data_IF_497731316163
#
_entry.id   IF_497731316163
#
_cell.length_a   1.000
_cell.length_b   1.000
_cell.length_c   1.000
_cell.angle_alpha   90.00
_cell.angle_beta   90.00
_cell.angle_gamma   90.00
#
_symmetry.space_group_name_H-M   'P 1'
#
loop_
_entity.id
_entity.type
_entity.pdbx_description
1 polymer ?
#
# COMPACT_ATOMS: atom_id res chain seq x y z
N UNK A 1 0.44 -25.96 -8.36
CA UNK A 1 0.41 -24.75 -8.29
C UNK A 1 -0.99 -23.82 -8.92
N UNK A 2 -1.81 -23.45 -8.75
CA UNK A 2 -2.28 -22.56 -9.63
C UNK A 2 -1.57 -21.01 -9.96
N UNK A 3 -1.43 -21.04 -11.42
CA UNK A 3 -0.91 -19.55 -11.41
C UNK A 3 -1.81 -18.82 -11.15
N UNK A 4 -0.81 -17.84 -10.32
CA UNK A 4 -1.46 -16.40 -10.26
C UNK A 4 -1.50 -15.49 -10.70
N UNK A 5 -2.65 -14.60 -10.88
CA UNK A 5 -3.04 -13.84 -12.00
C UNK A 5 -2.20 -12.71 -12.07
N UNK A 6 -0.89 -12.56 -13.04
CA UNK A 6 -0.02 -11.20 -13.17
C UNK A 6 0.03 -10.32 -14.07
N UNK A 7 -0.09 -9.06 -13.97
CA UNK A 7 0.12 -8.25 -15.17
C UNK A 7 1.18 -7.99 -15.58
N UNK A 8 2.33 -9.33 -16.38
CA UNK A 8 3.18 -9.48 -17.45
C UNK A 8 3.68 -8.89 -18.54
N UNK A 9 2.47 -7.81 -19.22
CA UNK A 9 2.68 -7.08 -20.57
C UNK A 9 1.91 -5.82 -20.32
N UNK A 10 2.82 -4.57 -21.20
CA UNK A 10 2.22 -3.60 -21.04
C UNK A 10 0.46 -3.43 -21.55
N UNK A 11 -0.66 -2.72 -20.83
CA UNK A 11 -1.74 -2.50 -20.35
C UNK A 11 -2.37 -2.49 -22.03
N UNK A 12 -3.47 -3.09 -22.21
CA UNK A 12 -4.48 -2.89 -23.48
C UNK A 12 -5.08 -1.53 -22.89
N UNK A 13 -5.50 -0.32 -23.76
CA UNK A 13 -5.74 0.77 -23.22
C UNK A 13 -7.03 0.62 -23.24
N UNK A 14 -7.87 1.31 -22.11
CA UNK A 14 -9.35 1.02 -21.34
C UNK A 14 -10.11 1.90 -22.06
N UNK A 15 -11.59 2.39 -21.77
CA UNK A 15 -11.97 3.00 -22.20
C UNK A 15 -12.45 4.40 -21.58
N UNK A 16 -11.51 4.31 -20.51
CA UNK A 16 -11.58 5.96 -19.84
C UNK A 16 -10.89 6.83 -20.64
N UNK A 17 -11.53 7.83 -20.07
CA UNK A 17 -11.42 9.04 -21.47
C UNK A 17 -12.09 10.62 -20.85
N UNK A 18 -11.41 11.41 -21.36
CA UNK A 18 -12.15 13.41 -21.01
C UNK A 18 -13.25 13.04 -20.24
N UNK A 19 -13.83 13.13 -19.20
CA UNK A 19 -15.37 13.81 -18.66
C UNK A 19 -15.85 12.14 -18.33
N UNK A 20 -14.71 11.40 -17.86
CA UNK A 20 -14.98 10.38 -16.68
C UNK A 20 -14.12 10.73 -15.49
N UNK A 21 -14.28 10.20 -14.52
CA UNK A 21 -14.21 10.33 -13.24
C UNK A 21 -13.08 9.03 -12.27
N UNK A 22 -12.03 9.68 -11.75
CA UNK A 22 -11.04 9.14 -10.90
C UNK A 22 -11.79 9.43 -9.48
N UNK A 23 -11.94 8.57 -8.45
CA UNK A 23 -12.35 8.94 -7.35
C UNK A 23 -11.62 8.06 -6.40
N UNK A 24 -10.83 9.35 -5.73
CA UNK A 24 -9.95 8.96 -4.63
C UNK A 24 -10.15 8.58 -3.31
N UNK A 25 -10.28 7.11 -2.70
CA UNK A 25 -11.31 7.16 -1.79
C UNK A 25 -9.96 6.60 -0.31
N UNK A 26 -9.24 7.95 -0.22
CA UNK A 26 -8.11 8.01 0.76
C UNK A 26 -7.44 9.52 0.82
N UNK A 27 -6.40 9.37 1.82
CA UNK A 27 -6.06 11.23 1.41
C UNK A 27 -4.71 10.58 0.94
N UNK A 28 -4.60 11.55 -0.50
CA UNK A 28 -2.82 11.51 -1.44
C UNK A 28 -2.15 11.83 -0.57
N UNK A 29 -1.31 11.41 -0.76
CA UNK A 29 0.12 11.96 -0.03
C UNK A 29 1.16 12.08 -1.32
N UNK A 30 2.19 12.84 -1.15
CA UNK A 30 3.02 13.52 -1.64
C UNK A 30 3.68 11.89 -2.01
N UNK A 31 4.53 11.40 -3.56
CA UNK A 31 5.14 10.24 -3.47
C UNK A 31 4.32 9.27 -2.78
N UNK A 32 3.81 8.36 -3.70
CA UNK A 32 3.33 7.04 -3.67
C UNK A 32 2.66 6.28 -4.80
N UNK A 33 2.39 5.32 -4.88
CA UNK A 33 1.32 4.33 -5.45
C UNK A 33 0.16 5.57 -6.59
N UNK A 34 -0.60 6.12 -5.67
CA UNK A 34 -1.39 6.87 -5.85
C UNK A 34 -1.29 7.81 -7.17
N UNK A 35 0.06 8.88 -6.74
CA UNK A 35 0.01 9.82 -7.60
C UNK A 35 0.30 9.07 -9.20
N UNK A 36 0.98 7.83 -9.21
CA UNK A 36 1.27 7.48 -11.12
C UNK A 36 -0.04 6.84 -11.41
N UNK A 37 -1.08 6.22 -10.83
CA UNK A 37 -2.66 6.16 -11.11
C UNK A 37 -3.45 7.86 -11.79
N UNK A 38 -2.89 8.97 -10.69
CA UNK A 38 -3.48 10.11 -10.82
C UNK A 38 -2.93 10.88 -11.78
N UNK A 39 -1.90 10.85 -11.96
CA UNK A 39 -0.91 11.09 -13.14
C UNK A 39 -1.79 10.49 -14.78
N UNK A 40 -2.01 9.57 -14.65
CA UNK A 40 -2.43 8.31 -15.89
C UNK A 40 -4.10 8.93 -16.32
N UNK A 41 -4.54 9.15 -15.16
CA UNK A 41 -6.03 9.53 -14.90
C UNK A 41 -6.10 11.23 -15.37
N UNK A 42 -5.78 11.85 -15.03
CA UNK A 42 -5.04 13.76 -15.75
C UNK A 42 -4.34 13.67 -17.05
N UNK A 43 -3.61 12.41 -17.48
CA UNK A 43 -3.43 12.40 -18.65
C UNK A 43 -4.35 11.71 -19.73
N UNK A 44 -5.52 11.41 -19.49
CA UNK A 44 -6.85 10.91 -20.25
C UNK A 44 -7.66 11.97 -20.19
N UNK A 45 -7.29 12.89 -19.51
CA UNK A 45 -8.64 13.87 -19.15
C UNK A 45 -9.40 13.43 -18.34
N UNK A 46 -9.29 12.88 -17.09
CA UNK A 46 -10.55 12.25 -15.81
C UNK A 46 -10.63 13.05 -14.97
N UNK A 47 -11.35 13.78 -14.53
CA UNK A 47 -11.95 14.57 -13.40
C UNK A 47 -11.56 13.96 -12.25
N UNK A 48 -10.46 13.97 -11.72
CA UNK A 48 -9.82 13.57 -9.90
C UNK A 48 -10.81 14.00 -8.88
N UNK A 49 -11.76 13.13 -8.23
CA UNK A 49 -12.01 13.94 -7.05
C UNK A 49 -11.34 13.92 -5.73
N UNK A 50 -11.20 14.57 -5.14
CA UNK A 50 -10.13 13.91 -4.08
C UNK A 50 -10.94 14.09 -2.67
N UNK A 51 -10.44 13.33 -1.54
CA UNK A 51 -11.22 13.19 -0.29
C UNK A 51 -9.82 13.68 1.12
N UNK A 52 -10.45 13.63 2.11
CA UNK A 52 -9.44 13.95 3.29
C UNK A 52 -9.68 12.76 4.50
N UNK A 53 -9.09 12.43 5.04
CA UNK A 53 -9.15 11.79 6.72
C UNK A 53 -9.75 12.83 7.73
N UNK A 54 -10.13 13.47 7.43
CA UNK A 54 -10.02 15.07 8.35
C UNK A 54 -8.82 15.09 8.95
N UNK A 55 -8.70 15.86 10.73
CA UNK A 55 -8.45 15.71 11.35
C UNK A 55 -8.83 16.00 12.96
N UNK A 56 -8.18 15.81 13.75
CA UNK A 56 -8.60 15.89 15.21
C UNK A 56 -8.14 16.91 16.15
N UNK A 57 -9.14 17.35 16.58
CA UNK A 57 -8.50 18.76 17.63
C UNK A 57 -7.40 18.26 18.82
N UNK A 58 -7.40 19.07 19.09
CA UNK A 58 -6.35 18.73 20.88
C UNK A 58 -6.84 17.82 21.21
N UNK A 59 -8.81 17.95 21.46
CA UNK A 59 -9.28 17.27 22.54
C UNK A 59 -10.01 16.03 21.61
N UNK A 60 -9.23 15.44 20.58
CA UNK A 60 -9.40 14.23 20.37
C UNK A 60 -10.67 14.34 19.04
N UNK A 61 -11.65 15.29 19.03
CA UNK A 61 -12.27 15.58 18.30
C UNK A 61 -12.39 15.45 16.79
N UNK A 62 -12.67 14.92 15.79
CA UNK A 62 -12.95 14.59 14.41
C UNK A 62 -13.47 15.40 13.64
N UNK A 63 -12.79 16.73 13.28
CA UNK A 63 -13.18 17.53 12.32
C UNK A 63 -12.69 17.45 10.61
N UNK A 64 -13.60 18.47 9.77
CA UNK A 64 -13.67 18.23 8.46
C UNK A 64 -12.58 19.24 8.31
N UNK A 65 -11.74 19.60 7.22
CA UNK A 65 -10.45 20.80 7.50
C UNK A 65 -11.15 21.90 7.16
N UNK A 66 -10.07 22.78 7.85
CA UNK A 66 -10.30 24.20 7.80
C UNK A 66 -10.02 24.82 6.45
N UNK A 67 -10.43 26.14 5.83
CA UNK A 67 -10.80 26.81 4.97
C UNK A 67 -9.16 26.83 4.47
N UNK A 68 -7.88 27.22 5.34
CA UNK A 68 -6.89 27.42 5.62
C UNK A 68 -5.97 25.80 4.81
N UNK A 69 -6.48 24.81 5.76
CA UNK A 69 -6.22 23.18 5.24
C UNK A 69 -6.48 22.84 3.91
N UNK A 70 -7.53 23.39 3.07
CA UNK A 70 -7.77 23.41 1.70
C UNK A 70 -7.29 24.03 1.21
N UNK A 71 -6.78 24.87 1.10
CA UNK A 71 -6.25 26.03 -0.12
C UNK A 71 -5.65 25.54 -1.19
N UNK A 72 -4.97 24.75 -0.90
CA UNK A 72 -3.75 23.88 -2.00
C UNK A 72 -4.03 22.61 -2.50
N UNK A 73 -5.27 22.25 -1.74
CA UNK A 73 -5.93 20.85 -2.59
C UNK A 73 -6.51 20.83 -3.75
N UNK A 74 -6.00 20.23 -4.94
CA UNK A 74 -6.74 20.25 -5.75
C UNK A 74 -8.35 20.34 -6.28
N UNK A 75 -9.34 20.72 -6.58
CA UNK A 75 -10.91 20.73 -7.06
C UNK A 75 -11.02 19.76 -7.91
N UNK A 76 -12.31 18.95 -8.40
CA UNK A 76 -13.14 18.92 -7.28
C UNK A 76 -12.80 18.31 -5.95
N UNK A 77 -13.08 18.60 -4.67
CA UNK A 77 -12.78 17.83 -3.31
C UNK A 77 -13.96 17.93 -2.23
N UNK A 78 -14.36 16.64 -1.94
CA UNK A 78 -15.32 16.62 -1.12
C UNK A 78 -14.45 16.28 0.92
N UNK A 79 -14.82 17.60 1.67
CA UNK A 79 -14.07 17.89 3.28
C UNK A 79 -15.22 16.72 3.77
N UNK A 80 -15.09 15.65 3.79
CA UNK A 80 -15.96 14.73 5.20
C UNK A 80 -14.90 14.11 5.32
N UNK A 81 -14.81 14.31 6.70
CA UNK A 81 -13.71 13.32 7.83
C UNK A 81 -13.75 11.39 7.20
N UNK A 82 -12.95 11.54 6.34
CA UNK A 82 -12.79 9.87 6.30
C UNK A 82 -12.02 8.79 7.15
N UNK A 83 -11.77 9.43 8.54
CA UNK A 83 -10.90 8.62 9.66
C UNK A 83 -11.07 7.14 9.97
N UNK A 84 -10.22 6.25 9.38
CA UNK A 84 -10.66 4.80 9.52
C UNK A 84 -9.98 4.29 10.65
N UNK A 85 -10.50 3.28 11.01
CA UNK A 85 -9.70 2.43 12.74
C UNK A 85 -10.55 3.54 13.86
N UNK A 86 -10.27 2.79 15.05
CA UNK A 86 -10.91 3.11 16.23
C UNK A 86 -9.98 3.29 16.97
N UNK A 87 -8.28 3.54 16.99
CA UNK A 87 -7.56 3.12 18.15
C UNK A 87 -8.06 4.86 18.90
N UNK A 88 -8.50 5.51 18.42
CA UNK A 88 -8.74 6.78 19.00
C UNK A 88 -10.18 7.15 19.42
N UNK A 89 -11.19 6.06 18.68
CA UNK A 89 -12.77 6.48 19.13
C UNK A 89 -12.89 5.75 20.76
N UNK A 90 -13.57 6.75 20.84
CA UNK A 90 -14.23 6.75 23.25
C UNK A 90 -15.04 5.56 23.13
N UNK A 91 -15.07 4.77 24.16
CA UNK A 91 -16.36 3.95 24.26
C UNK A 91 -16.77 5.29 25.22
N UNK A 92 -18.30 4.14 25.59
CA UNK A 92 -19.14 5.77 26.18
C UNK A 92 -18.89 6.15 27.80
N UNK A 93 -18.22 5.57 28.21
CA UNK A 93 -17.07 6.26 29.67
C UNK A 93 -16.29 7.58 29.18
N UNK A 94 -15.84 7.68 27.94
CA UNK A 94 -14.88 8.76 27.20
C UNK A 94 -13.50 8.37 26.69
N UNK A 95 -12.90 6.65 26.93
CA UNK A 95 -11.74 6.18 27.11
C UNK A 95 -11.73 5.69 25.40
N UNK A 96 -10.35 5.98 25.16
CA UNK A 96 -10.32 5.33 23.81
C UNK A 96 -9.59 4.23 23.64
N UNK A 97 -9.22 3.46 22.73
CA UNK A 97 -8.33 2.08 22.90
C UNK A 97 -6.54 2.30 23.27
N UNK A 98 -6.15 3.72 22.75
CA UNK A 98 -4.70 4.05 23.25
C UNK A 98 -4.75 4.51 24.64
N UNK A 99 -6.01 5.07 25.20
CA UNK A 99 -5.79 5.79 26.39
C UNK A 99 -5.26 4.33 27.59
N UNK A 100 -5.70 3.27 26.99
CA UNK A 100 -5.79 1.74 28.15
C UNK A 100 -4.02 1.73 27.77
N UNK A 101 -3.37 2.55 26.25
CA UNK A 101 -1.70 1.71 26.94
C UNK A 101 -0.89 3.03 27.13
N UNK A 102 -1.22 4.47 27.43
CA UNK A 102 -1.04 5.20 28.14
C UNK A 102 0.48 5.50 28.51
N UNK A 103 0.39 4.50 30.16
CA UNK A 103 1.17 4.08 31.24
C UNK A 103 1.96 2.66 31.41
N UNK A 104 1.87 2.53 29.77
CA UNK A 104 2.27 0.95 29.48
C UNK A 104 3.90 1.35 29.56
N UNK A 105 5.04 0.73 29.97
CA UNK A 105 6.07 1.13 29.71
C UNK A 105 6.75 -0.02 29.18
N UNK A 106 7.89 0.53 28.09
CA UNK A 106 8.50 -0.75 27.34
C UNK A 106 9.36 -1.75 27.92
N UNK A 107 9.66 -1.83 29.43
CA UNK A 107 10.02 -3.10 30.06
C UNK A 107 8.32 -3.81 30.62
N UNK A 108 7.37 -3.24 30.36
CA UNK A 108 6.35 -4.40 30.94
C UNK A 108 4.97 -4.69 29.52
N UNK A 109 5.48 -3.83 28.44
CA UNK A 109 4.76 -4.22 27.91
C UNK A 109 3.62 -5.96 27.30
N UNK A 110 4.74 -7.10 27.38
CA UNK A 110 3.89 -7.92 27.61
C UNK A 110 3.26 -8.29 28.66
N UNK A 111 2.94 -7.86 29.44
CA UNK A 111 1.43 -7.66 30.90
C UNK A 111 0.16 -6.79 30.43
N UNK A 112 0.81 -6.44 29.18
CA UNK A 112 -0.35 -4.72 29.15
C UNK A 112 -1.51 -5.66 29.20
N UNK A 113 -2.86 -5.58 29.63
CA UNK A 113 -4.06 -6.24 29.48
C UNK A 113 -5.09 -4.57 28.81
N UNK A 114 -5.57 -5.24 28.18
CA UNK A 114 -7.15 -4.32 27.44
C UNK A 114 -8.15 -4.89 28.20
N UNK A 115 -9.16 -3.86 28.14
CA UNK A 115 -10.82 -3.73 28.62
C UNK A 115 -11.21 -4.33 27.10
N UNK A 116 -11.26 -5.38 26.99
CA UNK A 116 -12.08 -6.14 25.68
C UNK A 116 -13.47 -5.33 25.18
N UNK A 117 -14.47 -5.13 26.36
CA UNK A 117 -15.84 -4.55 26.32
C UNK A 117 -15.83 -2.97 25.73
N UNK A 118 -14.53 -2.47 26.43
CA UNK A 118 -14.62 -1.36 25.61
C UNK A 118 -13.54 -0.81 23.99
N UNK A 119 -12.88 -2.32 24.09
CA UNK A 119 -12.20 -2.01 22.98
C UNK A 119 -13.38 -2.16 21.71
N UNK A 120 -14.47 -3.21 22.03
CA UNK A 120 -15.65 -3.69 21.09
C UNK A 120 -16.18 -2.76 20.95
N UNK A 121 -16.73 -1.92 22.12
CA UNK A 121 -17.78 -0.63 22.00
C UNK A 121 -17.16 0.41 20.79
N UNK A 122 -15.55 0.81 21.19
CA UNK A 122 -15.19 1.68 20.62
C UNK A 122 -15.11 1.13 19.05
N UNK A 123 -14.97 0.20 18.96
CA UNK A 123 -14.52 -0.42 17.17
C UNK A 123 -15.78 -0.28 16.71
N UNK A 124 -17.57 -0.74 17.33
CA UNK A 124 -18.25 -0.71 16.75
C UNK A 124 -19.12 1.19 16.42
N UNK A 125 -18.47 2.00 17.59
CA UNK A 125 -18.62 3.18 17.32
C UNK A 125 -18.04 3.74 16.09
N UNK A 126 -16.61 3.52 15.85
CA UNK A 126 -15.86 4.10 14.66
C UNK A 126 -16.02 3.43 13.62
N UNK A 127 -16.58 2.07 13.68
CA UNK A 127 -17.45 1.10 12.42
C UNK A 127 -18.79 2.41 11.98
N UNK A 128 -19.40 2.71 12.92
CA UNK A 128 -20.47 3.26 12.60
C UNK A 128 -20.34 4.56 11.93
N UNK A 129 -19.34 5.53 12.80
CA UNK A 129 -18.95 6.79 12.50
C UNK A 129 -18.31 6.84 10.99
N UNK A 130 -17.18 5.85 10.51
CA UNK A 130 -16.83 5.91 8.91
C UNK A 130 -18.63 5.63 7.99
N UNK A 131 -19.13 4.68 8.19
CA UNK A 131 -20.06 4.62 7.40
C UNK A 131 -20.56 5.47 7.51
N UNK A 132 -21.02 6.18 7.79
CA UNK A 132 -22.22 7.44 8.75
C UNK A 132 -21.26 8.44 7.38
N UNK A 133 -20.38 9.04 7.79
CA UNK A 133 -19.02 9.62 6.85
C UNK A 133 -19.06 9.34 5.41
N UNK A 134 -18.90 8.14 5.14
CA UNK A 134 -18.69 7.73 4.13
C UNK A 134 -20.10 7.71 2.95
N UNK A 135 -21.47 7.40 3.93
CA UNK A 135 -22.62 7.63 3.14
C UNK A 135 -22.36 8.86 2.46
N UNK A 136 -22.61 10.30 3.93
CA UNK A 136 -22.68 11.17 3.49
C UNK A 136 -21.49 11.99 2.31
N UNK A 137 -20.12 11.52 2.11
CA UNK A 137 -19.29 11.39 1.08
C UNK A 137 -19.86 11.06 -0.58
N UNK A 138 -20.41 9.96 -0.28
CA UNK A 138 -21.39 9.66 -1.34
C UNK A 138 -22.17 10.32 -1.98
N UNK A 139 -23.40 10.53 -1.18
CA UNK A 139 -23.90 12.21 -1.45
C UNK A 139 -23.38 13.02 -2.01
N UNK A 140 -22.31 13.35 -1.34
CA UNK A 140 -21.60 14.61 -2.17
C UNK A 140 -20.88 14.55 -3.17
N UNK A 141 -20.63 13.28 -3.45
CA UNK A 141 -19.77 12.69 -4.61
C UNK A 141 -20.87 12.81 -5.71
N UNK A 142 -21.95 11.94 -5.49
CA UNK A 142 -23.09 12.00 -7.04
C UNK A 142 -23.37 13.19 -7.86
N UNK A 143 -23.37 14.24 -7.21
CA UNK A 143 -23.68 15.72 -8.04
C UNK A 143 -21.90 15.67 -9.14
N UNK A 144 -21.32 15.37 -8.41
CA UNK A 144 -19.83 15.48 -9.38
C UNK A 144 -19.41 14.62 -10.24
N UNK A 145 -20.61 13.60 -10.76
CA UNK A 145 -20.09 12.50 -11.67
C UNK A 145 -21.08 13.26 -12.40
N UNK A 146 -20.91 13.07 -13.82
CA UNK A 146 -21.01 13.59 -15.05
C UNK A 146 -21.76 12.45 -15.78
N UNK A 147 -23.55 13.27 -16.13
CA UNK A 147 -24.36 11.79 -16.61
C UNK A 147 -23.53 11.39 -17.87
N UNK A 148 -23.23 10.06 -18.04
CA UNK A 148 -22.98 9.15 -18.40
C UNK A 148 -21.66 8.89 -18.66
N UNK A 149 -20.90 9.42 -17.40
CA UNK A 149 -19.38 9.26 -17.03
C UNK A 149 -18.91 8.18 -16.54
N UNK A 150 -17.78 7.42 -17.03
CA UNK A 150 -17.62 6.26 -16.58
C UNK A 150 -16.84 6.40 -15.03
N UNK A 151 -16.60 5.62 -13.89
CA UNK A 151 -16.30 6.17 -12.49
C UNK A 151 -15.69 4.66 -11.82
N UNK A 152 -13.79 5.46 -11.74
CA UNK A 152 -13.35 4.43 -11.44
C UNK A 152 -13.13 4.83 -10.22
N UNK A 153 -13.32 3.95 -8.89
CA UNK A 153 -13.14 4.29 -6.88
C UNK A 153 -11.69 3.43 -6.97
N UNK A 154 -10.90 4.36 -6.44
CA UNK A 154 -9.72 4.05 -5.91
C UNK A 154 -9.39 4.30 -4.60
N UNK A 155 -9.28 2.93 -3.81
CA UNK A 155 -9.28 2.68 -2.37
C UNK A 155 -7.80 2.59 -1.97
N UNK A 156 -7.18 3.76 -0.95
CA UNK A 156 -5.89 4.46 -1.08
C UNK A 156 -5.69 3.67 0.40
N UNK A 157 -6.60 3.32 1.31
CA UNK A 157 -6.39 3.13 2.85
C UNK A 157 -5.47 1.89 3.14
N UNK A 158 -4.38 2.03 4.14
CA UNK A 158 -3.67 1.25 4.49
C UNK A 158 -3.13 1.78 5.57
N UNK A 159 -2.50 1.58 6.89
CA UNK A 159 -2.64 1.58 7.75
C UNK A 159 -2.94 1.19 9.43
N UNK A 160 -3.41 2.10 10.48
CA UNK A 160 -4.07 1.62 11.51
C UNK A 160 -3.46 1.21 12.94
N UNK A 161 -2.02 1.39 12.74
CA UNK A 161 -0.80 1.19 13.83
C UNK A 161 -1.63 2.14 14.95
N UNK A 162 -1.75 1.82 15.97
CA UNK A 162 -2.36 2.73 17.25
C UNK A 162 -1.24 4.19 17.74
N UNK A 163 -2.01 4.74 17.78
CA UNK A 163 -1.68 6.32 18.09
C UNK A 163 -1.23 6.45 19.24
N UNK A 164 -0.86 5.60 20.16
CA UNK A 164 0.37 5.73 21.17
C UNK A 164 1.90 5.85 21.27
N UNK A 165 2.11 5.64 22.40
CA UNK A 165 3.83 6.12 21.99
C UNK A 165 4.65 4.34 22.27
N UNK A 166 4.09 3.18 22.97
CA UNK A 166 4.77 2.51 22.97
C UNK A 166 4.53 1.44 22.18
N UNK A 167 3.87 1.42 21.23
CA UNK A 167 3.27 1.01 19.84
C UNK A 167 4.71 0.78 18.61
N UNK A 168 4.90 2.20 18.32
CA UNK A 168 6.07 2.36 17.70
C UNK A 168 7.68 1.42 17.84
N UNK A 169 7.92 1.99 18.53
CA UNK A 169 9.06 1.38 19.74
C UNK A 169 9.32 0.11 19.52
N UNK A 170 7.76 -1.00 19.65
CA UNK A 170 7.66 -2.32 19.90
C UNK A 170 7.99 -2.88 18.55
N UNK A 171 7.18 -1.88 17.13
CA UNK A 171 7.25 -2.27 15.66
C UNK A 171 8.88 -2.21 15.66
N UNK A 172 9.29 -1.04 15.88
CA UNK A 172 11.19 -0.73 15.46
C UNK A 172 12.17 -1.98 15.77
N UNK A 173 11.58 -2.21 17.23
CA UNK A 173 12.51 -4.00 17.59
C UNK A 173 11.92 -4.96 16.55
N UNK A 174 10.83 -5.08 16.01
CA UNK A 174 10.32 -6.08 15.33
C UNK A 174 10.82 -6.32 13.92
N UNK A 175 11.13 -5.14 12.90
CA UNK A 175 11.62 -5.03 11.64
C UNK A 175 12.68 -4.49 11.83
N UNK A 176 13.26 -4.10 12.52
CA UNK A 176 15.14 -3.26 12.52
C UNK A 176 15.81 -3.75 13.92
N UNK A 177 14.97 -4.85 14.92
CA UNK A 177 15.70 -4.42 16.21
C UNK A 177 17.10 -6.16 15.35
N UNK A 178 18.33 -5.80 16.27
CA UNK A 178 19.16 -7.04 16.02
C UNK A 178 19.89 -7.11 17.39
N UNK A 179 20.66 -8.46 17.93
CA UNK A 179 20.96 -8.24 19.13
C UNK A 179 20.19 -8.72 20.06
N UNK A 180 20.65 -7.98 21.34
CA UNK A 180 19.50 -7.44 22.38
C UNK A 180 18.50 -6.83 22.28
N UNK A 181 18.31 -5.96 20.75
CA UNK A 181 17.46 -5.02 20.98
C UNK A 181 16.48 -6.32 19.90
N UNK A 182 16.18 -6.86 19.26
CA UNK A 182 15.57 -8.04 18.46
C UNK A 182 14.27 -8.28 19.15
N UNK A 183 13.34 -8.29 18.64
CA UNK A 183 12.00 -8.49 19.14
C UNK A 183 11.35 -9.70 17.96
N UNK A 184 10.64 -11.18 18.49
CA UNK A 184 10.61 -11.88 17.45
C UNK A 184 8.58 -11.07 17.10
N UNK A 185 8.20 -11.48 15.79
CA UNK A 185 7.16 -10.77 15.62
C UNK A 185 5.98 -11.30 15.87
N UNK A 186 6.42 -12.96 15.69
CA UNK A 186 5.10 -13.59 16.57
C UNK A 186 5.38 -13.35 18.31
N UNK A 187 6.24 -13.05 18.67
CA UNK A 187 5.92 -12.51 20.10
C UNK A 187 5.02 -11.06 20.34
N UNK A 188 5.45 -9.93 19.71
CA UNK A 188 4.37 -9.02 19.26
C UNK A 188 3.25 -9.58 18.99
N UNK A 189 2.88 -10.61 17.85
CA UNK A 189 1.72 -10.69 17.82
C UNK A 189 0.37 -11.17 18.64
N UNK A 190 1.02 -11.92 19.32
CA UNK A 190 0.45 -12.90 20.16
C UNK A 190 0.28 -12.33 21.54
N UNK A 191 0.83 -11.09 21.52
CA UNK A 191 0.29 -9.95 22.75
C UNK A 191 -0.85 -9.20 22.66
N UNK A 192 -1.08 -8.43 23.76
CA UNK A 192 -2.28 -8.04 23.45
C UNK A 192 -2.13 -6.71 22.60
N UNK A 193 -1.14 -5.82 22.69
CA UNK A 193 -1.00 -4.94 22.01
C UNK A 193 -0.79 -4.93 20.44
N UNK A 194 -0.29 -6.57 20.31
CA UNK A 194 -0.21 -7.21 18.66
C UNK A 194 -2.00 -7.36 18.33
N UNK A 195 -2.47 -8.13 19.07
CA UNK A 195 -3.72 -8.07 18.59
C UNK A 195 -4.71 -7.04 18.83
N UNK A 196 -4.48 -6.10 19.23
CA UNK A 196 -5.14 -4.70 18.99
C UNK A 196 -4.46 -4.11 17.80
N UNK A 197 -3.26 -4.51 17.67
CA UNK A 197 -2.70 -3.24 16.20
C UNK A 197 -3.32 -4.24 14.98
N UNK A 198 -3.52 -6.02 14.74
CA UNK A 198 -4.37 -6.43 13.85
C UNK A 198 -5.53 -6.22 13.93
N UNK A 199 -6.36 -5.95 14.96
CA UNK A 199 -7.44 -5.67 14.61
C UNK A 199 -7.69 -4.23 14.13
N UNK A 200 -6.90 -3.15 14.24
CA UNK A 200 -7.17 -1.95 13.50
C UNK A 200 -6.55 -1.85 12.29
N UNK A 201 -5.82 -3.02 11.69
CA UNK A 201 -4.98 -3.06 10.60
C UNK A 201 -6.24 -3.39 9.77
N UNK A 202 -6.72 -4.79 10.46
CA UNK A 202 -7.89 -4.73 9.10
C UNK A 202 -9.06 -4.13 8.87
N UNK A 203 -9.12 -2.91 10.09
CA UNK A 203 -10.53 -2.22 9.79
C UNK A 203 -9.92 -1.27 9.27
N UNK A 204 -8.95 -0.40 8.95
CA UNK A 204 -7.82 0.73 8.20
C UNK A 204 -7.64 0.25 6.57
N UNK A 205 -6.82 -1.21 6.77
CA UNK A 205 -6.58 -1.69 5.42
C UNK A 205 -7.55 -2.55 4.76
N UNK A 206 -8.55 -3.26 5.45
CA UNK A 206 -9.19 -4.34 4.47
C UNK A 206 -10.57 -3.77 4.49
N UNK A 207 -11.33 -3.41 5.65
CA UNK A 207 -12.84 -3.30 5.97
C UNK A 207 -13.27 -2.23 5.12
N UNK A 208 -12.57 -0.48 5.31
CA UNK A 208 -13.08 0.37 4.32
C UNK A 208 -12.79 0.14 3.10
N UNK A 209 -12.44 -0.73 2.20
CA UNK A 209 -12.98 -1.57 1.11
C UNK A 209 -14.59 -1.78 0.60
N UNK A 210 -14.51 -2.88 2.02
CA UNK A 210 -15.90 -3.43 2.13
C UNK A 210 -16.81 -1.99 2.00
N UNK A 211 -16.80 -1.38 2.76
CA UNK A 211 -17.74 -0.36 3.31
C UNK A 211 -17.91 0.54 1.84
N UNK A 212 -16.72 0.68 1.33
CA UNK A 212 -16.93 1.23 0.20
C UNK A 212 -17.98 0.48 -1.02
N UNK A 213 -17.42 -0.63 -0.71
CA UNK A 213 -18.54 -1.25 -1.89
C UNK A 213 -19.48 -1.93 -1.67
N UNK A 214 -20.21 -1.50 -0.32
CA UNK A 214 -21.14 -1.95 0.05
C UNK A 214 -22.24 -0.77 -0.22
N UNK A 215 -21.45 0.34 0.50
CA UNK A 215 -22.29 1.73 0.59
C UNK A 215 -22.67 2.59 -0.69
N UNK A 216 -21.77 2.35 -1.33
CA UNK A 216 -22.01 2.88 -3.15
C UNK A 216 -22.66 2.12 -4.33
N UNK A 217 -23.48 0.84 -3.42
CA UNK A 217 -23.90 -0.01 -4.40
C UNK A 217 -25.43 1.08 -4.93
N UNK A 218 -25.89 1.43 -4.35
CA UNK A 218 -27.18 2.16 -4.98
C UNK A 218 -26.64 3.41 -6.00
N UNK A 219 -25.28 4.11 -6.30
CA UNK A 219 -24.99 4.72 -6.62
C UNK A 219 -24.53 4.08 -7.83
N UNK A 220 -23.74 3.04 -8.01
CA UNK A 220 -23.04 2.25 -8.50
C UNK A 220 -23.91 1.48 -9.48
N UNK A 221 -25.26 1.26 -9.15
CA UNK A 221 -26.56 0.73 -9.97
C UNK A 221 -26.87 1.94 -10.79
N UNK A 222 -26.94 2.81 -10.27
CA UNK A 222 -27.95 3.88 -10.84
C UNK A 222 -27.10 4.48 -12.12
N UNK A 223 -25.51 4.29 -11.74
CA UNK A 223 -24.65 5.11 -12.93
C UNK A 223 -25.03 4.10 -14.17
N UNK A 224 -25.01 2.46 -13.74
CA UNK A 224 -24.68 1.35 -14.60
C UNK A 224 -25.78 1.19 -15.22
N UNK A 225 -26.74 1.61 -14.34
CA UNK A 225 -28.62 1.67 -15.89
C UNK A 225 -28.60 2.85 -16.32
N UNK A 226 -27.67 3.86 -16.66
CA UNK A 226 -27.01 5.03 -17.45
C UNK A 226 -26.54 4.96 -18.13
N UNK A 227 -25.47 3.26 -18.39
CA UNK A 227 -25.11 3.30 -19.36
C UNK A 227 -23.57 3.44 -19.14
N UNK A 228 -23.32 3.74 -17.46
CA UNK A 228 -22.10 3.98 -17.17
C UNK A 228 -21.26 2.93 -17.04
N UNK A 229 -20.04 2.75 -16.86
CA UNK A 229 -19.17 1.91 -16.40
C UNK A 229 -18.66 2.12 -15.07
N UNK A 230 -18.77 1.40 -14.24
CA UNK A 230 -18.53 2.12 -12.54
C UNK A 230 -17.37 0.36 -12.15
N UNK A 231 -16.17 0.55 -11.93
CA UNK A 231 -15.18 -0.25 -11.17
C UNK A 231 -14.26 0.12 -9.86
N UNK A 232 -13.53 -0.57 -9.06
CA UNK A 232 -13.17 -0.19 -8.03
C UNK A 232 -11.95 -0.74 -8.00
N UNK A 233 -10.82 -0.56 -7.26
CA UNK A 233 -9.22 -0.91 -7.70
C UNK A 233 -8.97 -0.20 -5.97
N UNK A 234 -8.01 -0.88 -5.35
CA UNK A 234 -7.18 -1.06 -4.18
C UNK A 234 -5.79 -1.68 -4.16
N UNK A 235 -4.80 -0.89 -3.56
CA UNK A 235 -3.28 -1.39 -3.38
C UNK A 235 -3.42 -2.39 -2.51
N UNK A 236 -2.70 -3.60 -3.13
CA UNK A 236 -2.10 -4.61 -2.36
C UNK A 236 -1.15 -5.35 -2.53
N UNK A 237 -0.46 -5.74 -1.24
CA UNK A 237 0.80 -5.95 -1.28
C UNK A 237 1.11 -7.64 -0.50
N UNK A 238 1.71 -8.54 -1.68
CA UNK A 238 1.61 -10.16 -1.13
C UNK A 238 2.80 -10.55 -1.87
N UNK A 239 3.59 -9.71 -1.63
CA UNK A 239 5.23 -10.23 -2.51
C UNK A 239 4.99 -9.81 -3.89
N UNK A 240 6.20 -9.68 -4.48
CA UNK A 240 6.30 -9.69 -5.55
C UNK A 240 7.29 -10.47 -6.38
N UNK A 241 7.01 -10.52 -7.84
CA UNK A 241 7.64 -11.44 -8.85
C UNK A 241 9.15 -10.41 -9.49
N UNK A 242 10.31 -10.73 -8.77
CA UNK A 242 11.79 -10.07 -9.10
C UNK A 242 12.51 -11.18 -9.79
N UNK A 243 13.38 -10.69 -10.56
CA UNK A 243 14.60 -10.67 -11.10
C UNK A 243 15.68 -11.71 -10.21
N UNK A 244 15.42 -13.26 -10.58
CA UNK A 244 16.30 -13.67 -9.30
C UNK A 244 17.27 -14.62 -10.47
N UNK A 245 18.27 -14.72 -10.28
CA UNK A 245 19.27 -15.98 -11.75
C UNK A 245 18.62 -15.29 -12.91
N UNK A 246 18.46 -14.32 -13.29
CA UNK A 246 17.89 -14.20 -14.64
C UNK A 246 16.01 -14.78 -15.09
N UNK A 247 15.45 -15.12 -13.46
CA UNK A 247 14.21 -15.72 -13.79
C UNK A 247 13.42 -14.82 -12.52
N UNK A 248 12.10 -14.70 -13.11
CA UNK A 248 11.23 -13.72 -12.43
C UNK A 248 10.66 -14.72 -11.57
N UNK A 249 10.87 -14.92 -9.77
CA UNK A 249 10.57 -15.31 -9.04
C UNK A 249 10.08 -14.72 -7.84
N UNK A 250 8.71 -14.98 -7.28
CA UNK A 250 8.19 -14.28 -6.14
C UNK A 250 9.20 -14.60 -4.96
N UNK A 251 9.24 -13.41 -3.68
CA UNK A 251 9.88 -13.47 -2.84
C UNK A 251 8.61 -12.10 -1.89
N UNK A 252 9.15 -11.64 -0.58
CA UNK A 252 8.60 -10.91 0.32
C UNK A 252 9.16 -10.43 0.86
N UNK A 253 9.40 -8.79 1.51
CA UNK A 253 9.54 -8.39 2.50
C UNK A 253 9.22 -9.07 3.94
N UNK A 254 9.77 -9.90 4.90
CA UNK A 254 9.50 -10.03 6.18
C UNK A 254 10.17 -9.47 7.45
N UNK A 255 9.24 -8.80 8.20
CA UNK A 255 7.92 -9.46 8.52
C UNK A 255 7.10 -8.51 7.64
N UNK A 256 6.19 -8.79 7.04
CA UNK A 256 5.32 -7.82 6.54
C UNK A 256 3.71 -7.65 7.55
N UNK A 257 3.93 -6.86 8.39
CA UNK A 257 2.86 -6.58 9.65
C UNK A 257 1.21 -6.62 9.29
N UNK A 258 1.19 -5.99 7.99
CA UNK A 258 -0.26 -5.81 7.53
C UNK A 258 -0.24 -6.52 6.91
N UNK A 259 0.14 -8.13 6.57
CA UNK A 259 0.22 -8.85 5.00
C UNK A 259 -1.69 -9.46 5.44
N UNK A 260 -1.37 -9.64 6.93
CA UNK A 260 -2.99 -10.25 7.26
C UNK A 260 -3.87 -9.40 6.59
N UNK A 261 -3.99 -8.44 7.00
CA UNK A 261 -5.05 -7.32 6.15
C UNK A 261 -4.84 -7.33 4.98
N UNK A 262 -3.76 -7.40 4.32
CA UNK A 262 -3.70 -7.87 2.82
C UNK A 262 -4.20 -8.55 2.61
N UNK A 263 -4.15 -9.83 2.70
CA UNK A 263 -5.09 -11.11 2.56
C UNK A 263 -6.60 -10.71 3.08
N UNK A 264 -7.43 -9.98 3.91
CA UNK A 264 -8.05 -9.79 3.75
C UNK A 264 -8.98 -8.66 2.94
N UNK A 265 -8.03 -7.79 2.18
CA UNK A 265 -8.89 -7.25 1.72
C UNK A 265 -8.69 -7.94 0.32
N UNK A 266 -7.76 -8.50 -0.25
CA UNK A 266 -7.81 -9.74 -1.65
C UNK A 266 -9.37 -10.46 -1.32
N UNK A 267 -9.61 -10.85 0.10
CA UNK A 267 -10.66 -11.44 0.21
C UNK A 267 -11.94 -10.83 0.01
N UNK A 268 -12.14 -9.62 0.18
CA UNK A 268 -13.37 -8.52 -0.02
C UNK A 268 -13.09 -8.49 -1.31
N UNK A 269 -12.10 -8.36 -2.13
CA UNK A 269 -12.37 -7.81 -3.30
C UNK A 269 -12.72 -9.03 -4.07
N UNK A 270 -12.25 -10.30 -3.99
CA UNK A 270 -12.76 -12.03 -4.10
C UNK A 270 -14.39 -11.80 -4.13
N UNK A 271 -14.81 -11.67 -3.03
CA UNK A 271 -16.69 -11.62 -2.59
C UNK A 271 -16.99 -10.93 -3.47
N UNK A 272 -16.93 -9.67 -3.87
CA UNK A 272 -17.96 -8.85 -4.51
C UNK A 272 -17.43 -8.88 -5.72
N UNK A 273 -16.23 -9.29 -6.39
CA UNK A 273 -16.11 -9.91 -7.78
C UNK A 273 -16.41 -11.35 -8.05
N UNK A 274 -17.46 -11.94 -7.25
CA UNK A 274 -17.94 -13.25 -7.49
C UNK A 274 -19.58 -12.92 -7.60
N UNK A 275 -19.87 -11.75 -7.35
CA UNK A 275 -21.40 -10.66 -7.30
C UNK A 275 -21.02 -9.79 -8.36
N UNK A 276 -20.03 -10.12 -9.80
CA UNK A 276 -20.43 -9.44 -10.30
C UNK A 276 -19.98 -7.31 -10.84
N UNK A 277 -19.39 -7.55 -9.35
CA UNK A 277 -18.97 -5.86 -9.29
C UNK A 277 -17.15 -6.38 -9.86
N UNK A 278 -17.03 -5.30 -10.17
CA UNK A 278 -15.66 -4.91 -10.67
C UNK A 278 -14.87 -4.33 -9.97
N UNK A 279 -14.36 -5.02 -8.83
CA UNK A 279 -13.40 -4.78 -8.46
C UNK A 279 -11.82 -5.49 -8.24
N UNK A 280 -10.75 -4.86 -8.20
CA UNK A 280 -9.69 -5.48 -8.43
C UNK A 280 -8.88 -5.28 -6.96
N UNK A 281 -8.04 -6.19 -6.55
CA UNK A 281 -6.87 -5.43 -5.38
C UNK A 281 -5.53 -5.80 -6.38
N UNK A 282 -4.95 -4.70 -6.45
CA UNK A 282 -3.20 -4.74 -7.36
C UNK A 282 -2.38 -4.93 -6.30
N UNK A 283 -1.72 -6.03 -6.27
CA UNK A 283 -0.43 -6.88 -5.06
C UNK A 283 0.82 -5.77 -5.89
N UNK A 284 1.29 -4.56 -5.43
CA UNK A 284 1.86 -4.26 -5.78
C UNK A 284 3.69 -4.11 -5.60
N UNK A 285 4.90 -3.89 -6.05
CA UNK A 285 6.01 -3.66 -6.13
C UNK A 285 6.53 -3.83 -4.68
N UNK A 286 7.62 -4.08 -3.79
CA UNK A 286 7.99 -3.26 -3.00
C UNK A 286 8.86 -1.80 -3.64
N UNK A 287 8.30 -0.58 -2.32
CA UNK A 287 8.41 0.52 -2.87
C UNK A 287 8.98 1.37 -1.36
N UNK A 288 9.73 2.62 -1.53
CA UNK A 288 10.02 3.72 -0.80
C UNK A 288 8.96 4.62 -0.53
N UNK A 289 8.65 4.38 0.47
CA UNK A 289 7.22 5.66 0.52
C UNK A 289 7.60 6.10 2.00
N UNK A 290 6.38 7.01 2.57
CA UNK A 290 6.20 7.35 3.91
C UNK A 290 6.23 6.40 4.57
N UNK A 291 4.69 5.81 3.84
CA UNK A 291 4.35 4.32 4.91
C UNK A 291 5.26 2.90 5.33
N UNK A 292 6.07 2.98 4.09
CA UNK A 292 7.43 2.01 3.96
C UNK A 292 8.60 2.25 4.98
N UNK A 293 8.65 3.55 4.91
CA UNK A 293 10.40 3.96 5.40
C UNK A 293 10.68 3.15 6.93
N UNK A 294 9.82 3.08 7.61
CA UNK A 294 9.94 2.02 8.62
C UNK A 294 10.61 0.62 8.50
N UNK A 295 10.31 0.14 7.53
CA UNK A 295 10.92 -0.82 6.97
C UNK A 295 12.04 -1.07 6.51
N UNK A 296 12.85 -1.27 7.32
CA UNK A 296 14.34 -0.93 6.63
C UNK A 296 14.51 -2.37 6.07
N UNK A 297 15.41 -2.91 4.66
CA UNK A 297 15.60 -3.90 3.85
C UNK A 297 14.14 -4.17 2.76
N UNK A 298 13.50 -3.59 3.03
CA UNK A 298 11.81 -3.91 1.81
C UNK A 298 12.43 -3.16 0.56
N UNK A 299 13.46 -2.20 0.59
CA UNK A 299 13.98 -1.54 -0.58
C UNK A 299 15.10 -2.55 -1.09
N UNK A 300 14.97 -3.72 -1.03
CA UNK A 300 16.48 -4.52 -1.20
C UNK A 300 15.81 -5.43 -2.36
N UNK A 301 14.77 -5.52 -2.65
CA UNK A 301 13.30 -6.47 -3.45
C UNK A 301 13.13 -5.23 -4.55
N UNK A 302 13.90 -3.95 -4.40
CA UNK A 302 13.58 -3.00 -5.34
C UNK A 302 14.68 -3.17 -6.37
N UNK A 303 16.20 -3.14 -5.74
CA UNK A 303 17.12 -3.17 -6.87
C UNK A 303 17.57 -4.22 -7.92
N UNK A 304 16.83 -5.58 -8.20
CA UNK A 304 16.66 -5.88 -9.26
C UNK A 304 15.64 -5.36 -10.27
N UNK A 305 14.89 -4.49 -9.88
CA UNK A 305 14.26 -3.55 -11.29
C UNK A 305 15.16 -3.25 -12.33
N UNK A 306 16.32 -2.87 -12.07
CA UNK A 306 17.32 -2.41 -12.64
C UNK A 306 17.70 -3.29 -13.90
N UNK A 307 17.64 -4.38 -13.31
CA UNK A 307 18.28 -5.67 -14.45
C UNK A 307 16.71 -6.25 -15.54
N UNK A 308 15.40 -5.76 -14.63
CA UNK A 308 14.46 -6.16 -15.18
C UNK A 308 14.48 -5.21 -16.41
N UNK A 309 14.89 -3.93 -16.65
CA UNK A 309 14.78 -2.63 -17.62
C UNK A 309 15.57 -3.65 -18.34
N UNK A 310 16.82 -3.46 -18.17
CA UNK A 310 17.70 -3.99 -18.78
C UNK A 310 17.46 -5.46 -19.93
N UNK A 311 16.52 -6.47 -19.09
CA UNK A 311 16.24 -7.53 -19.71
C UNK A 311 15.41 -7.44 -20.53
N UNK A 312 14.22 -6.82 -20.19
CA UNK A 312 12.59 -6.86 -20.87
C UNK A 312 13.02 -5.03 -22.01
N UNK A 313 13.38 -4.18 -21.96
CA UNK A 313 13.58 -2.99 -22.09
C UNK A 313 14.85 -2.39 -22.56
N UNK A 314 15.54 -3.41 -23.44
CA UNK A 314 17.36 -2.84 -23.08
C UNK A 314 17.48 -1.82 -24.05
N UNK A 315 16.93 -1.27 -25.13
CA UNK A 315 16.63 -0.03 -26.02
C UNK A 315 16.03 0.44 -25.85
N UNK A 316 14.95 0.77 -24.88
CA UNK A 316 14.36 1.91 -24.69
C UNK A 316 14.52 3.18 -24.74
N UNK A 317 14.08 4.57 -24.55
CA UNK A 317 14.36 5.87 -24.13
C UNK A 317 14.40 5.49 -22.74
N UNK A 318 13.30 5.37 -21.82
CA UNK A 318 13.24 5.23 -20.83
C UNK A 318 14.34 4.30 -19.64
N UNK A 319 14.59 3.27 -20.10
CA UNK A 319 15.52 2.79 -19.74
C UNK A 319 17.09 2.68 -19.23
N UNK A 320 17.44 3.42 -21.02
CA UNK A 320 18.56 4.29 -20.82
C UNK A 320 18.45 5.41 -19.80
N UNK A 321 17.92 6.04 -19.28
CA UNK A 321 17.42 7.26 -18.73
C UNK A 321 17.51 7.02 -17.33
N UNK A 322 16.89 5.87 -16.98
CA UNK A 322 17.03 5.36 -15.95
C UNK A 322 18.20 5.08 -15.27
N UNK A 323 18.94 4.36 -16.20
CA UNK A 323 20.04 3.66 -15.56
C UNK A 323 21.27 4.58 -15.64
N UNK A 324 21.19 5.87 -16.38
CA UNK A 324 21.96 7.09 -16.28
C UNK A 324 21.49 7.93 -14.81
N UNK A 325 20.47 8.02 -14.74
CA UNK A 325 19.92 8.66 -13.24
C UNK A 325 20.38 8.06 -11.95
N UNK A 326 20.17 6.29 -11.79
CA UNK A 326 20.86 5.19 -10.91
C UNK A 326 22.23 5.85 -10.99
N UNK A 327 22.89 5.82 -11.90
CA UNK A 327 24.31 5.85 -12.00
C UNK A 327 24.78 7.24 -11.36
N UNK A 328 24.12 8.31 -11.77
CA UNK A 328 24.11 9.30 -10.89
C UNK A 328 24.67 9.51 -9.28
N UNK A 329 23.82 8.65 -8.62
CA UNK A 329 23.83 8.37 -7.30
C UNK A 329 24.73 7.43 -6.57
N UNK A 330 25.62 5.95 -7.65
CA UNK A 330 26.50 5.47 -6.97
C UNK A 330 27.61 6.07 -7.35
N UNK A 331 28.64 5.48 -6.19
CA UNK A 331 30.28 5.70 -6.16
C UNK A 331 30.57 5.46 -7.06
N UNK A 332 30.93 4.33 -7.63
CA UNK A 332 31.54 4.06 -9.19
C UNK A 332 29.92 3.74 -10.44
N UNK A 333 29.71 4.66 -10.21
CA UNK A 333 28.13 4.36 -11.24
C UNK A 333 27.92 3.39 -11.87
N UNK A 334 27.98 3.05 -13.47
CA UNK A 334 27.58 1.94 -14.27
C UNK A 334 28.27 0.83 -13.53
N UNK A 335 29.54 1.07 -13.05
CA UNK A 335 30.22 -0.48 -12.56
C UNK A 335 29.72 -0.46 -11.48
N UNK A 336 29.15 -0.14 -10.62
CA UNK A 336 27.98 -0.64 -9.30
C UNK A 336 26.70 -1.65 -9.61
N UNK A 337 26.39 -1.75 -11.10
CA UNK A 337 25.25 -2.37 -11.47
C UNK A 337 25.34 -3.99 -11.28
N UNK A 338 26.90 -4.35 -11.76
CA UNK A 338 27.13 -6.37 -11.54
C UNK A 338 27.20 -6.31 -9.99
N UNK A 339 27.87 -5.28 -9.23
CA UNK A 339 27.49 -5.43 -7.75
C UNK A 339 26.57 -5.77 -7.00
N UNK A 340 25.33 -4.54 -7.25
CA UNK A 340 24.28 -4.56 -7.01
C UNK A 340 23.33 -6.11 -7.40
N UNK A 341 23.38 -6.13 -8.70
CA UNK A 341 23.20 -7.72 -9.15
C UNK A 341 23.41 -8.86 -8.16
N UNK A 342 24.63 -9.25 -7.96
CA UNK A 342 25.76 -10.02 -7.25
C UNK A 342 25.00 -10.37 -5.96
N UNK A 343 25.16 -8.93 -5.22
CA UNK A 343 24.34 -8.75 -3.68
C UNK A 343 23.38 -9.22 -3.97
N UNK A 344 22.06 -8.64 -4.56
CA UNK A 344 20.69 -9.26 -4.39
C UNK A 344 20.51 -10.73 -5.02
N UNK A 345 20.88 -11.36 -6.07
CA UNK A 345 21.06 -12.86 -6.62
C UNK A 345 21.73 -13.77 -5.21
N UNK A 346 22.68 -13.01 -4.46
CA UNK A 346 23.10 -14.35 -3.59
C UNK A 346 21.95 -14.11 -2.44
N UNK A 347 21.42 -12.80 -1.88
CA UNK A 347 20.50 -12.39 -0.92
C UNK A 347 19.21 -13.31 -0.96
N UNK A 348 18.49 -13.10 -2.37
CA UNK A 348 17.60 -13.86 -2.48
C UNK A 348 17.68 -15.70 -2.85
N UNK A 349 18.64 -16.04 -2.99
CA UNK A 349 19.33 -16.92 -2.74
C UNK A 349 19.78 -17.79 -1.77
N UNK A 350 20.22 -16.74 -0.76
CA UNK A 350 19.74 -17.47 0.84
C UNK A 350 19.21 -18.36 0.97
N UNK A 351 19.80 -19.72 1.68
CA UNK A 351 18.14 -20.31 2.37
C UNK A 351 17.46 -19.85 3.43
N UNK A 352 18.33 -19.26 4.22
CA UNK A 352 17.00 -18.60 5.75
C UNK A 352 16.21 -17.14 4.72
N UNK A 353 16.78 -16.38 3.64
CA UNK A 353 15.83 -15.74 3.09
C UNK A 353 14.82 -16.42 2.22
N UNK A 354 15.17 -17.59 1.63
CA UNK A 354 13.94 -18.93 0.82
C UNK A 354 12.88 -19.25 1.62
N UNK A 355 13.31 -19.55 3.24
CA UNK A 355 12.37 -20.09 4.14
C UNK A 355 11.26 -18.92 4.23
N UNK A 356 11.80 -17.42 3.92
CA UNK A 356 10.64 -16.48 4.32
C UNK A 356 9.66 -16.29 2.86
N UNK A 357 10.33 -16.85 1.83
CA UNK A 357 9.53 -16.87 0.89
C UNK A 357 8.54 -17.83 0.19
N UNK A 358 7.91 -18.31 1.01
CA UNK A 358 6.96 -19.43 0.91
C UNK A 358 5.36 -18.29 0.50
N UNK A 359 5.07 -18.63 -0.64
CA UNK A 359 3.78 -17.77 -0.41
C UNK A 359 2.66 -18.37 0.13
N UNK A 360 2.39 -20.14 0.28
CA UNK A 360 1.17 -20.10 0.87
C UNK A 360 1.17 -20.13 2.52
N UNK A 361 2.36 -19.98 2.87
CA UNK A 361 2.84 -19.65 4.20
C UNK A 361 2.47 -17.95 5.01
N UNK A 362 2.54 -17.30 3.50
CA UNK A 362 2.56 -15.64 3.64
C UNK A 362 1.61 -14.98 4.48
N UNK A 363 1.69 -13.80 5.05
CA UNK A 363 2.89 -13.81 5.59
C UNK A 363 3.77 -14.47 6.94
N UNK A 364 4.80 -14.63 6.97
CA UNK A 364 5.67 -14.65 8.04
C UNK A 364 6.04 -14.18 8.72
N UNK A 365 6.26 -14.67 10.10
CA UNK A 365 7.48 -13.81 11.31
C UNK A 365 8.65 -14.04 10.82
N UNK A 366 9.17 -13.09 11.22
CA UNK A 366 10.59 -12.69 11.61
C UNK A 366 11.37 -14.19 12.57
N UNK A 367 12.55 -14.69 12.18
CA UNK A 367 13.66 -14.82 12.82
C UNK A 367 14.63 -14.02 13.05
N UNK A 368 15.83 -14.24 13.91
CA UNK A 368 16.26 -12.85 14.30
C UNK A 368 17.74 -12.96 12.99
N UNK A 369 18.39 -14.41 12.24
CA UNK A 369 18.74 -14.69 11.57
C UNK A 369 18.44 -14.02 10.47
N UNK A 370 17.02 -14.01 9.76
CA UNK A 370 16.84 -13.56 9.04
C UNK A 370 17.00 -12.30 8.30
N UNK A 371 16.12 -11.36 9.59
CA UNK A 371 16.61 -9.77 9.81
C UNK A 371 17.86 -9.32 9.74
N UNK A 372 18.83 -9.82 10.44
CA UNK A 372 20.21 -9.54 10.75
C UNK A 372 20.74 -9.89 8.93
N UNK A 373 20.18 -10.92 8.36
CA UNK A 373 20.76 -11.01 6.70
C UNK A 373 20.04 -10.35 5.99
N UNK A 374 19.03 -9.64 6.16
CA UNK A 374 18.61 -8.35 5.46
C UNK A 374 18.86 -6.62 5.94
N UNK A 375 19.36 -6.75 7.15
CA UNK A 375 19.73 -5.89 7.53
C UNK A 375 21.17 -5.21 6.61
N UNK A 376 22.18 -6.26 6.96
CA UNK A 376 23.27 -6.08 6.46
C UNK A 376 23.50 -5.85 5.10
N UNK A 377 22.39 -7.08 3.95
CA UNK A 377 22.17 -6.75 2.78
C UNK A 377 21.94 -5.53 2.53
N UNK A 378 20.64 -5.09 3.07
CA UNK A 378 20.68 -3.47 3.07
C UNK A 378 21.58 -1.93 3.09
N UNK A 379 22.39 -2.31 4.49
CA UNK A 379 23.86 -1.49 4.37
C UNK A 379 24.51 -1.68 3.55
N UNK A 380 24.76 -3.08 3.07
CA UNK A 380 26.18 -3.05 1.88
C UNK A 380 25.70 -2.43 0.37
N UNK A 381 24.18 -2.86 -0.16
CA UNK A 381 23.78 -2.07 -1.06
C UNK A 381 23.68 -0.45 -0.92
N UNK A 382 23.20 -0.14 0.34
CA UNK A 382 24.02 1.40 0.47
C UNK A 382 24.69 2.45 0.43
N UNK A 383 25.82 1.33 0.96
CA UNK A 383 27.10 1.73 0.79
C UNK A 383 27.73 2.24 -0.76
N UNK A 384 26.75 1.12 -1.76
CA UNK A 384 27.15 1.54 -2.85
C UNK A 384 27.18 3.12 -3.39
N UNK A 385 26.32 3.76 -2.77
CA UNK A 385 25.56 5.33 -2.86
C UNK A 385 26.83 6.37 -2.48
N UNK A 386 26.65 7.86 -3.15
CA UNK A 386 27.66 8.66 -2.74
C UNK A 386 26.93 9.24 -1.70
N UNK A 387 25.84 9.01 -1.25
CA UNK A 387 25.09 10.16 -0.56
C UNK A 387 23.81 8.95 -0.07
N UNK A 388 24.05 8.65 1.46
CA UNK A 388 22.80 7.17 1.83
C UNK A 388 21.61 8.46 1.80
N UNK A 389 21.35 9.17 1.79
CA UNK A 389 19.72 9.89 1.55
C UNK A 389 19.49 9.85 0.53
N UNK A 390 20.29 9.67 -0.42
CA UNK A 390 19.60 9.62 -2.21
C UNK A 390 19.83 8.32 -2.28
N UNK A 391 19.04 7.35 -2.69
CA UNK A 391 19.59 6.02 -2.88
C UNK A 391 18.88 5.86 -3.89
N UNK A 392 19.41 4.87 -4.77
CA UNK A 392 18.30 4.93 -6.91
C UNK A 392 17.15 4.15 -6.34
N UNK A 393 17.22 3.52 -5.27
CA UNK A 393 15.55 2.93 -5.34
C UNK A 393 14.40 4.56 -5.26
N UNK A 394 15.30 5.54 -4.56
CA UNK A 394 13.50 6.75 -5.01
C UNK A 394 13.81 6.63 -6.78
N UNK A 395 14.56 6.46 -7.31
CA UNK A 395 14.26 6.72 -8.78
C UNK A 395 13.75 5.43 -9.50
N UNK A 396 14.13 4.22 -8.86
CA UNK A 396 13.31 2.72 -8.52
C UNK A 396 11.76 2.91 -8.59
N UNK A 397 11.78 3.75 -7.24
CA UNK A 397 10.30 3.76 -6.68
C UNK A 397 9.54 4.67 -7.82
N UNK A 398 9.96 5.66 -8.53
CA UNK A 398 9.27 6.73 -9.24
C UNK A 398 8.87 5.79 -10.51
N UNK A 399 9.69 5.17 -11.51
CA UNK A 399 9.21 3.97 -11.96
C UNK A 399 8.07 3.17 -12.35
N UNK A 400 8.62 2.72 -11.00
CA UNK A 400 6.72 1.59 -10.37
C UNK A 400 5.96 2.29 -9.94
N UNK A 401 6.30 3.42 -9.65
CA UNK A 401 5.03 4.47 -9.81
C UNK A 401 4.21 4.84 -10.78
N UNK A 402 4.47 4.86 -11.53
CA UNK A 402 4.33 5.07 -13.24
C UNK A 402 3.78 4.08 -14.18
N UNK A 403 4.19 3.01 -13.76
CA UNK A 403 4.31 1.66 -14.71
C UNK A 403 2.95 1.16 -13.79
N UNK A 404 2.77 1.23 -12.63
CA UNK A 404 1.36 0.70 -11.83
C UNK A 404 0.46 1.61 -11.67
N UNK A 405 0.51 2.89 -12.27
CA UNK A 405 -0.48 4.05 -12.62
C UNK A 405 -1.28 3.40 -13.82
N UNK A 406 -0.39 3.09 -15.00
CA UNK A 406 -0.46 2.93 -16.34
C UNK A 406 -1.42 1.15 -16.46
N UNK A 407 -0.84 0.47 -15.37
CA UNK A 407 -1.30 -0.98 -15.15
C UNK A 407 -2.79 -0.91 -14.97
N UNK A 408 -2.98 -0.76 -13.62
CA UNK A 408 -4.06 -0.35 -12.53
C UNK A 408 -5.28 0.45 -13.22
N UNK A 409 -5.01 0.96 -13.85
CA UNK A 409 -6.19 2.31 -14.58
C UNK A 409 -6.74 1.38 -15.69
N UNK A 410 -5.84 0.96 -16.79
CA UNK A 410 -6.45 0.50 -18.15
C UNK A 410 -6.67 -1.18 -17.56
N UNK A 411 -6.44 -2.22 -16.86
CA UNK A 411 -6.82 -3.21 -16.32
C UNK A 411 -7.90 -2.95 -15.23
N UNK A 412 -8.34 -1.90 -14.61
CA UNK A 412 -9.38 -1.59 -13.65
C UNK A 412 -10.52 -1.47 -14.34
N UNK A 413 -9.90 -0.86 -15.68
CA UNK A 413 -11.86 -0.99 -16.86
C UNK A 413 -12.21 -2.39 -16.86
N UNK A 414 -11.82 -3.23 -17.18
CA UNK A 414 -11.89 -4.93 -16.86
C UNK A 414 -12.51 -4.93 -15.76
N UNK A 415 -11.86 -5.41 -15.00
CA UNK A 415 -11.01 -5.80 -13.99
C UNK A 415 -11.29 -7.50 -13.95
N UNK A 416 -10.90 -7.81 -15.01
CA UNK A 416 -11.20 -9.25 -15.02
C UNK A 416 -11.18 -10.30 -14.05
N UNK A 417 -10.12 -9.98 -13.17
CA UNK A 417 -9.53 -10.48 -11.76
C UNK A 417 -9.86 -9.79 -10.43
N UNK A 418 -10.23 -10.49 -9.45
CA UNK A 418 -9.97 -9.81 -8.21
C UNK A 418 -9.13 -9.30 -7.50
N UNK A 419 -8.59 -9.88 -8.14
CA UNK A 419 -6.83 -10.25 -7.38
C UNK A 419 -5.52 -10.01 -8.40
N UNK A 420 -4.77 -9.08 -8.79
CA UNK A 420 -3.31 -9.12 -9.99
C UNK A 420 -2.45 -8.63 -9.04
N UNK A 421 -1.28 -9.21 -9.65
CA UNK A 421 -0.16 -8.97 -9.38
C UNK A 421 0.45 -8.14 -9.91
N UNK A 422 2.03 -7.24 -9.72
CA UNK A 422 2.23 -6.45 -10.81
C UNK A 422 3.78 -6.70 -10.19
N UNK A 423 4.53 -7.56 -11.27
CA UNK A 423 5.67 -8.02 -11.13
C UNK A 423 6.73 -6.57 -11.76
N UNK A 424 8.45 -6.87 -11.74
CA UNK A 424 9.46 -6.17 -11.99
C UNK A 424 9.31 -6.43 -13.69
N UNK A 425 8.71 -7.70 -14.32
CA UNK A 425 8.49 -7.90 -15.68
C UNK A 425 7.49 -6.98 -16.19
N UNK A 426 6.09 -6.60 -15.72
CA UNK A 426 4.72 -5.79 -15.96
C UNK A 426 5.32 -4.18 -15.73
N UNK A 427 6.52 -3.88 -14.76
CA UNK A 427 6.89 -2.86 -14.60
C UNK A 427 8.06 -2.20 -16.56
N UNK A 428 8.41 -3.13 -16.08
CA UNK A 428 9.85 -2.87 -17.11
C UNK A 428 8.92 -2.79 -18.60
N UNK A 429 8.29 -3.69 -18.79
CA UNK A 429 7.57 -4.01 -20.08
C UNK A 429 6.41 -2.75 -20.69
N UNK A 430 6.21 -2.24 -19.69
CA UNK A 430 4.86 -0.97 -19.76
C UNK A 430 5.40 0.17 -19.94
N UNK A 431 6.22 0.32 -19.02
CA UNK A 431 7.55 1.72 -19.29
C UNK A 431 8.34 1.59 -20.70
N UNK A 432 9.11 0.45 -21.24
CA UNK A 432 9.60 -0.05 -22.16
C UNK A 432 8.79 -0.04 -23.45
N UNK A 433 7.61 -0.12 -23.04
CA UNK A 433 6.30 0.04 -24.23
C UNK A 433 6.65 1.56 -25.28
N UNK A 434 6.32 1.65 -26.65
CA UNK A 434 6.44 3.03 -26.88
C UNK A 434 5.08 3.99 -26.92
#
# INVERSE_FOLDING_TARGET
MATRPSLREAPHLSGFKAGDVLVLFGELFSRGYANGLVDEAERLGMTVIRTTVGRREKDGILRALTAEEMADIPKPFINIPLEAGFDLEPDSKGVSPVDQLKDIKLSDWENAKLDQQSLDESHKKAVSRFRANTAEYLKQLEPLIPAGANVLFAHLMAGGVPRTKIVMPLINRTVKGTGDRYLPSEKLWNSEIGRFCAQNFLEVTAETLRHLLELSAGLRQSLETRGSRVSYLAYGYHGTEILIDGKYQWQTYTPYIQGWAKKQLEEISKSFHAQNVRTCVYNCPEILTNSSSIFQGVEVSLYPLLQAFQKEAPNAPITKRLLEDCAAHLVNGKDSFEEIRRQTDAYFSNPVIQEKCVFDQWPQHTSAIQLETMLNTSESLQALHKDPKQLITAVLSEAVFEACGRLMLHDSWSASHPVNWLGHDGVARTLGAP
#
